data_IF_715429583559
#
_entry.id   IF_715429583559
#
_cell.length_a   1.000
_cell.length_b   1.000
_cell.length_c   1.000
_cell.angle_alpha   90.00
_cell.angle_beta   90.00
_cell.angle_gamma   90.00
#
_symmetry.space_group_name_H-M   'P 1'
#
loop_
_entity.id
_entity.type
_entity.pdbx_description
1 polymer ?
#
# COMPACT_ATOMS: atom_id res chain seq x y z
N UNK A 1 7.66 7.67 19.87
CA UNK A 1 7.17 7.59 18.88
C UNK A 1 8.30 6.52 18.04
N UNK A 2 8.24 5.81 17.64
CA UNK A 2 9.12 4.93 17.63
C UNK A 2 8.24 4.85 15.45
N UNK A 3 9.31 4.42 14.29
CA UNK A 3 8.95 4.87 12.93
C UNK A 3 9.48 3.23 12.40
N UNK A 4 8.25 3.01 11.51
CA UNK A 4 8.64 1.50 10.75
C UNK A 4 8.01 1.89 9.26
N UNK A 5 8.73 1.13 8.58
CA UNK A 5 8.19 0.72 7.21
C UNK A 5 7.48 -0.14 6.73
N UNK A 6 6.43 0.40 6.64
CA UNK A 6 5.43 -0.82 5.75
C UNK A 6 5.52 -0.90 4.15
N UNK A 7 5.64 -2.14 3.53
CA UNK A 7 5.62 -2.28 2.17
C UNK A 7 4.41 -3.19 2.37
N UNK A 8 3.72 -2.68 0.94
CA UNK A 8 1.89 -3.95 0.48
C UNK A 8 1.90 -3.79 -0.37
N UNK A 9 1.92 -5.17 -1.09
CA UNK A 9 1.90 -5.64 -2.40
C UNK A 9 0.38 -6.33 -2.57
N UNK A 10 -0.55 -5.88 -3.99
CA UNK A 10 -1.45 -6.23 -3.62
C UNK A 10 -1.95 -6.91 -4.88
N UNK A 11 -2.65 -8.04 -5.11
CA UNK A 11 -3.24 -8.51 -6.38
C UNK A 11 -4.80 -7.91 -6.34
N UNK A 12 -5.29 -7.51 -7.92
CA UNK A 12 -6.40 -7.47 -8.24
C UNK A 12 -7.10 -8.30 -9.34
N UNK A 13 -8.21 -8.49 -9.22
CA UNK A 13 -8.97 -9.73 -10.38
C UNK A 13 -8.53 -9.21 -11.55
N UNK A 14 -8.05 -10.01 -12.89
CA UNK A 14 -7.66 -9.95 -13.68
C UNK A 14 -8.99 -8.67 -14.53
N UNK A 15 -10.24 -9.00 -14.76
CA UNK A 15 -11.33 -8.67 -15.16
C UNK A 15 -11.36 -7.00 -14.41
N UNK A 16 -10.25 -6.39 -13.41
CA UNK A 16 -10.34 -5.19 -12.79
C UNK A 16 -10.40 -3.99 -13.72
N UNK A 17 -10.68 -3.48 -14.31
CA UNK A 17 -10.40 -2.49 -15.42
C UNK A 17 -9.27 -1.50 -15.15
N UNK A 18 -8.60 -0.76 -16.16
CA UNK A 18 -7.24 0.23 -15.92
C UNK A 18 -7.25 1.02 -15.34
N UNK A 19 -8.21 1.87 -15.72
CA UNK A 19 -8.90 3.18 -14.39
C UNK A 19 -9.51 2.93 -13.01
N UNK A 20 -9.76 1.85 -13.22
CA UNK A 20 -10.20 1.70 -11.77
C UNK A 20 -8.89 1.07 -10.40
N UNK A 21 -7.88 0.54 -11.62
CA UNK A 21 -6.13 0.06 -10.62
C UNK A 21 -5.92 1.70 -10.52
N UNK A 22 -5.65 2.96 -12.08
CA UNK A 22 -4.87 4.11 -11.63
C UNK A 22 -6.46 4.86 -10.45
N UNK A 23 -7.16 4.88 -10.41
CA UNK A 23 -7.70 5.13 -9.26
C UNK A 23 -7.45 4.77 -7.61
N UNK A 24 -7.03 3.08 -8.01
CA UNK A 24 -7.00 2.74 -6.31
C UNK A 24 -5.76 3.59 -6.25
N UNK A 25 -4.10 3.27 -6.80
CA UNK A 25 -3.69 3.97 -6.96
C UNK A 25 -3.38 5.17 -6.08
N UNK A 26 -3.84 6.33 -6.75
CA UNK A 26 -4.20 7.41 -6.76
C UNK A 26 -4.90 7.66 -5.11
N UNK A 27 -6.02 6.51 -4.91
CA UNK A 27 -6.49 6.48 -3.13
C UNK A 27 -5.75 6.32 -2.23
N UNK A 28 -4.66 5.53 -2.35
CA UNK A 28 -3.27 5.44 -1.72
C UNK A 28 -2.87 5.85 -1.16
N UNK A 29 -2.24 6.92 -2.58
CA UNK A 29 -1.36 8.02 -2.12
C UNK A 29 -2.07 9.23 -1.79
N UNK A 30 -2.93 9.38 -2.11
CA UNK A 30 -4.25 10.33 -0.89
C UNK A 30 -3.92 9.88 0.71
N UNK A 31 -3.74 8.21 0.65
CA UNK A 31 -3.42 7.82 2.08
C UNK A 31 -1.90 8.36 3.04
N UNK A 32 -0.96 8.94 1.59
CA UNK A 32 0.23 8.92 2.00
C UNK A 32 0.93 7.42 1.62
N UNK A 33 0.45 6.64 1.22
CA UNK A 33 1.34 5.53 0.21
C UNK A 33 1.79 6.19 0.06
N UNK A 34 2.98 5.43 -0.73
CA UNK A 34 4.44 6.14 -1.86
C UNK A 34 4.24 4.99 -2.71
N UNK A 35 4.41 5.68 -4.32
CA UNK A 35 4.39 4.52 -5.35
C UNK A 35 5.63 5.17 -6.22
N UNK A 36 6.31 5.32 -5.51
CA UNK A 36 7.78 5.74 -5.74
C UNK A 36 9.22 5.57 -5.05
N UNK A 37 10.30 5.10 -4.82
CA UNK A 37 11.14 5.24 -3.81
C UNK A 37 12.53 6.00 -4.77
N UNK A 38 12.85 6.83 -4.01
CA UNK A 38 13.76 8.13 -4.62
C UNK A 38 13.69 7.82 -6.13
N UNK A 39 13.04 8.45 -6.46
CA UNK A 39 11.97 8.94 -7.57
C UNK A 39 11.82 7.57 -8.23
N UNK A 40 12.65 6.45 -8.46
CA UNK A 40 11.84 5.41 -9.18
C UNK A 40 10.89 5.14 -8.81
N UNK A 41 9.82 4.50 -10.08
CA UNK A 41 8.73 3.68 -9.96
C UNK A 41 8.74 2.39 -9.17
N UNK A 42 8.13 1.98 -8.13
CA UNK A 42 7.33 0.85 -7.58
C UNK A 42 6.91 -0.03 -8.31
N UNK A 43 6.90 -1.09 -8.32
CA UNK A 43 5.83 -1.84 -9.25
C UNK A 43 4.69 -1.98 -8.87
N UNK A 44 3.86 -1.96 -9.98
CA UNK A 44 2.64 -1.75 -10.46
C UNK A 44 1.73 -2.10 -9.05
N UNK A 45 1.71 -2.81 -8.61
CA UNK A 45 0.85 -3.53 -7.61
C UNK A 45 1.69 -3.34 -6.19
N UNK A 46 2.28 -2.58 -5.80
CA UNK A 46 3.17 -2.20 -4.47
C UNK A 46 3.22 -1.17 -4.47
N UNK A 47 3.28 -0.39 -3.25
CA UNK A 47 3.37 1.10 -2.42
C UNK A 47 4.26 0.73 -0.54
N UNK A 48 4.88 1.66 -1.00
CA UNK A 48 5.11 1.71 0.37
C UNK A 48 4.65 2.97 1.30
N UNK A 49 5.35 2.64 2.56
CA UNK A 49 4.98 4.24 3.68
C UNK A 49 5.87 3.98 4.51
N UNK A 50 6.32 5.15 5.12
CA UNK A 50 7.43 5.05 6.79
C UNK A 50 5.94 5.79 7.94
N UNK A 51 5.64 5.10 8.58
CA UNK A 51 4.74 5.55 9.57
C UNK A 51 5.42 5.80 10.94
N UNK A 52 4.52 6.14 11.69
CA UNK A 52 5.34 6.66 12.80
C UNK A 52 4.17 5.25 13.81
N UNK A 53 4.46 5.00 15.05
CA UNK A 53 3.52 4.25 15.98
C UNK A 53 4.01 4.48 17.59
N UNK A 54 2.48 4.78 18.23
CA UNK A 54 2.49 5.25 19.67
C UNK A 54 3.16 4.04 20.28
N UNK A 55 3.68 4.41 21.62
CA UNK A 55 4.63 3.28 22.19
C UNK A 55 4.14 2.39 22.43
N UNK A 56 2.91 2.06 22.45
CA UNK A 56 2.05 1.55 22.68
C UNK A 56 1.89 -0.12 21.42
N UNK A 57 1.90 0.80 20.37
CA UNK A 57 1.53 -0.08 18.82
C UNK A 57 2.46 -1.45 18.65
N UNK A 58 2.07 -1.93 17.98
CA UNK A 58 2.73 -2.68 17.45
C UNK A 58 3.21 -2.95 15.92
N UNK A 59 3.64 -3.98 15.26
CA UNK A 59 4.19 -4.27 13.86
C UNK A 59 2.33 -4.77 13.61
N UNK A 60 1.68 -5.47 14.51
CA UNK A 60 0.66 -5.88 14.20
C UNK A 60 -0.78 -5.16 14.83
N UNK A 61 -0.45 -3.84 14.77
CA UNK A 61 -1.80 -2.89 14.88
C UNK A 61 -1.55 -2.04 13.71
N UNK A 62 -0.32 -1.49 13.11
CA UNK A 62 0.25 -0.80 11.78
C UNK A 62 0.14 -1.96 11.03
N UNK A 63 0.38 -3.24 10.91
CA UNK A 63 -0.23 -4.04 9.52
C UNK A 63 -1.60 -4.32 9.65
N UNK A 64 -2.58 -4.39 10.71
CA UNK A 64 -4.28 -4.20 10.54
C UNK A 64 -4.48 -3.08 10.18
N UNK A 65 -3.36 -1.76 10.25
CA UNK A 65 -3.99 -0.64 9.83
C UNK A 65 -3.67 -0.53 7.96
N UNK A 66 -2.96 -1.03 7.77
CA UNK A 66 -1.84 -1.10 6.14
C UNK A 66 -3.24 -1.34 5.36
N UNK A 67 -4.01 -3.17 6.19
CA UNK A 67 -4.87 -3.40 5.63
C UNK A 67 -6.22 -2.71 5.48
N UNK A 68 -6.52 -1.80 6.57
CA UNK A 68 -8.03 -1.28 6.81
C UNK A 68 -8.03 -0.10 5.32
N UNK A 69 -6.53 0.62 5.10
CA UNK A 69 -5.92 1.53 3.96
C UNK A 69 -6.46 0.78 2.32
N UNK A 70 -6.57 -0.06 2.80
CA UNK A 70 -6.57 -0.79 1.35
C UNK A 70 -7.82 -0.91 0.92
N UNK A 71 -8.38 -1.75 1.93
CA UNK A 71 -9.67 -1.51 1.66
C UNK A 71 -10.41 -0.69 1.50
N UNK A 72 -10.50 0.32 2.58
CA UNK A 72 -11.16 1.55 2.57
C UNK A 72 -11.01 2.33 0.98
N UNK A 73 -9.34 2.67 0.26
CA UNK A 73 -9.14 2.61 -0.47
C UNK A 73 -9.70 2.19 -1.93
N UNK A 74 -10.23 0.77 -1.81
CA UNK A 74 -11.08 -0.26 -2.76
C UNK A 74 -12.45 0.01 -2.95
N UNK A 75 -12.61 0.24 -1.50
CA UNK A 75 -14.19 0.90 -0.90
C UNK A 75 -14.71 2.27 -1.70
N UNK A 76 -13.63 3.12 -2.06
CA UNK A 76 -13.63 4.66 -2.57
C UNK A 76 -14.47 4.54 -3.77
N UNK A 77 -13.33 3.40 -4.50
CA UNK A 77 -13.03 3.43 -6.06
C UNK A 77 -14.34 2.52 -6.68
N UNK A 78 -14.46 1.73 -5.71
CA UNK A 78 -15.98 0.95 -5.60
C UNK A 78 -17.41 2.09 -5.52
N UNK A 79 -17.34 2.90 -4.72
CA UNK A 79 -18.23 3.92 -4.49
C UNK A 79 -17.93 5.02 -5.85
N UNK A 80 -17.44 5.54 -6.68
CA UNK A 80 -17.21 6.21 -7.71
C UNK A 80 -17.72 5.36 -8.84
N UNK A 81 -18.44 3.76 -8.61
CA UNK A 81 -18.92 3.48 -9.60
C UNK A 81 -17.59 2.62 -10.69
N UNK A 82 -17.01 2.41 -10.21
CA UNK A 82 -15.67 1.61 -11.11
C UNK A 82 -15.64 -0.41 -10.59
N UNK A 83 -15.45 -1.19 -10.85
CA UNK A 83 -15.30 -2.52 -10.36
C UNK A 83 -14.41 -2.52 -10.45
N UNK A 84 -14.04 -2.69 -8.79
CA UNK A 84 -12.65 -3.45 -8.16
C UNK A 84 -12.85 -4.19 -7.56
N UNK A 85 -11.82 -5.38 -7.31
CA UNK A 85 -11.77 -6.48 -6.25
C UNK A 85 -10.29 -6.50 -5.56
N UNK A 86 -9.92 -6.87 -4.91
CA UNK A 86 -8.43 -6.66 -4.10
C UNK A 86 -8.80 -8.37 -3.73
N UNK A 87 -7.87 -9.23 -4.88
CA UNK A 87 -7.91 -10.88 -4.39
C UNK A 87 -7.03 -11.11 -3.30
N UNK A 88 -5.85 -10.97 -3.53
CA UNK A 88 -5.00 -11.20 -2.17
C UNK A 88 -4.11 -9.49 -2.00
N UNK A 89 -3.65 -9.79 -0.97
CA UNK A 89 -2.60 -9.01 -0.76
C UNK A 89 -1.74 -9.38 0.56
N UNK A 90 -0.32 -8.49 0.96
CA UNK A 90 0.71 -9.31 1.54
C UNK A 90 1.57 -7.82 1.85
N UNK A 91 1.55 -7.73 2.95
CA UNK A 91 1.81 -6.53 3.96
C UNK A 91 3.16 -7.20 4.73
N UNK A 92 3.97 -6.31 4.81
CA UNK A 92 5.78 -6.22 5.32
C UNK A 92 5.56 -4.84 6.05
N UNK A 93 5.53 -5.49 7.28
CA UNK A 93 5.94 -4.48 8.55
C UNK A 93 7.55 -4.63 9.24
N UNK A 94 8.11 -3.97 9.26
CA UNK A 94 9.62 -3.56 9.66
C UNK A 94 10.12 -2.89 10.42
N UNK A 95 10.38 -3.11 11.99
CA UNK A 95 11.00 -1.23 12.16
C UNK A 95 12.30 -0.96 11.61
N UNK A 96 13.47 0.12 11.76
CA UNK A 96 14.10 0.46 11.67
C UNK A 96 15.09 -0.95 10.82
N UNK A 97 15.79 -0.38 9.20
CA UNK A 97 16.56 -1.28 8.37
C UNK A 97 16.67 -1.11 7.49
N UNK A 98 17.15 -1.56 6.56
CA UNK A 98 17.28 -1.35 5.44
C UNK A 98 16.16 -2.05 4.43
N UNK A 99 15.71 -1.04 3.40
CA UNK A 99 14.29 -1.17 2.49
C UNK A 99 14.49 -0.63 1.06
N UNK A 100 14.36 -0.40 0.34
CA UNK A 100 14.33 -0.09 -1.25
C UNK A 100 14.04 -0.83 -2.20
N UNK A 101 14.54 -0.30 -3.18
CA UNK A 101 14.49 -0.78 -4.99
C UNK A 101 15.99 -1.47 -4.81
N UNK A 102 15.95 -2.75 -5.27
CA UNK A 102 17.21 -3.43 -5.78
C UNK A 102 17.70 -2.91 -7.46
N UNK A 103 18.65 -2.55 -7.56
CA UNK A 103 19.53 -2.50 -8.91
C UNK A 103 19.12 -3.54 -9.57
N UNK A 104 18.59 -4.11 -10.75
CA UNK A 104 18.84 -5.24 -11.25
C UNK A 104 20.17 -5.04 -12.69
N UNK A 105 21.07 -5.57 -12.95
CA UNK A 105 22.19 -6.05 -14.05
C UNK A 105 21.47 -5.96 -15.02
#
# INVERSE_FOLDING_TARGET
MRSFIATMVYELHPDTPPDARKLLRAHLVGRRWQDRHEGDAMPSSAVWIRRSAEDHETTDDLHAACARDLGDAAAAVARAGRPIQVTRVWIQVSGAGTYGLARLP
#
